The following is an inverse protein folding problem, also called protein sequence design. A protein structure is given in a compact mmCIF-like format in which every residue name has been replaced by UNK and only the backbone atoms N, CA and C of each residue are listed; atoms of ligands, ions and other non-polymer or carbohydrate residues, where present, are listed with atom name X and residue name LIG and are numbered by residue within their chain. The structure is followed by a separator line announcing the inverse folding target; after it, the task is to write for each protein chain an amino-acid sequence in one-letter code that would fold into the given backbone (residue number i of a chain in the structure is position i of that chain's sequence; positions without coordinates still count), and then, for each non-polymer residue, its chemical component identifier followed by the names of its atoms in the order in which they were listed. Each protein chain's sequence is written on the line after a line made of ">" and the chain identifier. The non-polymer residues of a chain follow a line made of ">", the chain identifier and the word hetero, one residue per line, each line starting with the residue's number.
data_IF_235769082781
#
_entry.id   IF_235769082781
#
_cell.length_a   1.000
_cell.length_b   1.000
_cell.length_c   1.000
_cell.angle_alpha   90.00
_cell.angle_beta   90.00
_cell.angle_gamma   90.00
#
_symmetry.space_group_name_H-M   'P 1'
#
loop_
_entity.id
_entity.type
_entity.pdbx_description
1 polymer ?
#
# COMPACT_ATOMS: atom_id res chain seq x y z
N UNK A 1 10.39 -5.48 -2.87
CA UNK A 1 8.77 -4.47 -2.59
C UNK A 1 9.20 -3.74 -4.21
N UNK A 2 7.89 -3.40 -4.86
CA UNK A 2 8.03 -3.00 -5.84
C UNK A 2 6.40 -2.07 -5.52
N UNK A 3 6.59 -1.15 -6.66
CA UNK A 3 5.39 0.10 -6.55
C UNK A 3 5.11 0.01 -7.82
N UNK A 4 3.41 -0.05 -7.73
CA UNK A 4 2.49 0.01 -9.05
C UNK A 4 2.38 1.31 -9.59
N UNK A 5 2.60 1.40 -10.75
CA UNK A 5 2.49 2.89 -11.09
C UNK A 5 1.08 3.26 -11.08
N UNK A 6 0.00 2.92 -10.62
CA UNK A 6 -1.09 3.99 -10.50
C UNK A 6 -1.11 3.87 -9.21
N UNK A 7 -0.09 3.37 -8.08
CA UNK A 7 0.14 3.88 -6.60
C UNK A 7 0.81 5.32 -6.59
N UNK A 8 2.49 4.77 -7.61
CA UNK A 8 2.92 6.57 -8.18
C UNK A 8 1.60 7.43 -8.16
N UNK A 9 0.89 7.33 -9.20
CA UNK A 9 -0.15 8.24 -9.19
C UNK A 9 -0.98 8.66 -8.11
N UNK A 10 -1.89 8.06 -7.32
CA UNK A 10 -2.62 8.19 -6.16
C UNK A 10 -1.90 8.78 -5.11
N UNK A 11 -0.31 8.38 -4.94
CA UNK A 11 0.51 9.05 -4.14
C UNK A 11 0.67 10.47 -4.62
N UNK A 12 1.05 10.66 -6.08
CA UNK A 12 1.30 12.44 -6.59
C UNK A 12 0.05 13.11 -6.64
N UNK A 13 -1.04 12.51 -6.69
CA UNK A 13 -2.81 13.26 -6.18
C UNK A 13 -2.72 13.60 -4.90
N UNK A 14 -2.52 12.49 -3.63
CA UNK A 14 -3.09 12.49 -2.60
C UNK A 14 -1.52 13.62 -1.61
N UNK A 15 -0.61 13.63 -2.00
CA UNK A 15 0.72 14.19 -1.52
C UNK A 15 1.60 15.37 -2.34
N UNK A 16 1.00 16.15 -2.67
CA UNK A 16 1.68 17.68 -3.78
C UNK A 16 2.91 18.02 -3.25
N UNK A 17 3.35 17.40 -1.71
CA UNK A 17 4.84 18.02 -1.30
C UNK A 17 5.38 16.92 -1.87
N UNK A 18 6.68 17.21 -2.57
CA UNK A 18 7.74 16.47 -2.00
C UNK A 18 8.17 15.62 -0.70
N UNK A 19 8.65 16.63 0.04
CA UNK A 19 8.76 16.36 1.52
C UNK A 19 7.75 14.99 1.86
N UNK A 20 6.33 15.25 1.60
CA UNK A 20 5.41 13.94 2.15
C UNK A 20 5.53 12.99 1.74
N UNK A 21 5.67 12.90 0.65
CA UNK A 21 6.14 11.96 -0.49
C UNK A 21 7.82 10.85 -0.31
N UNK A 22 8.50 11.56 0.19
CA UNK A 22 9.87 11.08 0.59
C UNK A 22 9.73 10.31 2.24
N UNK A 23 8.55 11.11 2.53
CA UNK A 23 8.17 10.22 4.15
C UNK A 23 7.54 9.56 4.29
N UNK A 24 6.59 9.29 3.03
CA UNK A 24 5.55 8.33 2.80
C UNK A 24 6.57 6.96 2.63
N UNK A 25 7.35 7.30 1.50
CA UNK A 25 8.52 6.36 0.74
C UNK A 25 9.45 5.66 1.94
N UNK A 26 9.60 6.31 3.08
CA UNK A 26 10.46 6.29 3.66
C UNK A 26 9.85 5.07 4.82
N UNK A 27 8.59 5.82 5.23
CA UNK A 27 7.39 4.74 5.77
C UNK A 27 7.18 2.85 5.04
N UNK A 28 7.22 3.05 3.98
CA UNK A 28 6.73 2.07 2.80
C UNK A 28 8.18 1.40 3.36
N UNK A 29 9.12 2.15 3.18
CA UNK A 29 10.38 0.91 3.20
C UNK A 29 10.87 -0.02 4.31
N UNK A 30 9.41 0.58 5.49
CA UNK A 30 9.64 -0.53 6.32
C UNK A 30 8.90 -2.01 5.97
N UNK A 31 8.21 -1.94 5.04
CA UNK A 31 7.46 -3.31 4.60
C UNK A 31 8.74 -4.50 4.23
N UNK A 32 10.04 -4.15 3.83
CA UNK A 32 11.05 -5.35 3.96
C UNK A 32 11.02 -5.96 4.75
N UNK A 33 10.27 -5.63 5.96
CA UNK A 33 10.42 -6.60 7.73
C UNK A 33 9.10 -6.72 7.56
N UNK A 34 7.68 -6.66 7.03
CA UNK A 34 6.65 -7.47 7.05
C UNK A 34 6.53 -9.11 7.21
N UNK A 35 6.06 -9.47 8.53
CA UNK A 35 5.88 -10.42 8.42
C UNK A 35 4.30 -11.20 8.58
N UNK A 36 3.56 -11.44 7.93
CA UNK A 36 1.75 -11.91 7.53
C UNK A 36 1.03 -12.26 9.19
N UNK A 37 2.06 -12.63 10.21
CA UNK A 37 1.88 -13.09 11.66
C UNK A 37 2.06 -12.07 12.36
N UNK A 38 2.65 -11.14 12.29
CA UNK A 38 2.81 -9.76 13.37
C UNK A 38 2.41 -8.71 12.72
N UNK A 39 1.66 -8.19 14.13
CA UNK A 39 0.57 -6.99 14.06
C UNK A 39 1.09 -5.83 13.92
N UNK A 40 2.65 -5.72 13.69
CA UNK A 40 3.24 -4.52 13.24
C UNK A 40 4.35 -4.37 12.69
N UNK A 41 4.57 -3.40 11.64
CA UNK A 41 6.08 -3.70 10.82
C UNK A 41 6.86 -2.47 11.37
N UNK A 42 7.69 -3.33 12.30
CA UNK A 42 8.36 -1.91 12.88
C UNK A 42 7.90 -1.61 13.99
N UNK A 43 7.11 -0.02 13.66
CA UNK A 43 6.30 0.18 14.22
C UNK A 43 4.98 0.92 13.60
N UNK A 44 4.91 0.20 12.37
CA UNK A 44 3.76 0.49 11.27
C UNK A 44 2.52 -0.71 11.71
N UNK A 45 1.18 -0.15 12.25
CA UNK A 45 0.21 -0.73 12.30
C UNK A 45 -0.54 -1.11 10.80
N UNK A 46 -0.60 -2.80 10.25
CA UNK A 46 -1.30 -3.32 9.07
C UNK A 46 -2.76 -4.01 9.68
N UNK A 47 -3.64 -4.04 8.45
CA UNK A 47 -4.91 -4.74 9.01
C UNK A 47 -4.49 -5.68 7.65
N UNK A 48 -5.29 -7.07 7.56
CA UNK A 48 -5.87 -7.85 6.50
C UNK A 48 -7.32 -7.08 6.31
N UNK A 49 -7.57 -6.88 4.67
CA UNK A 49 -8.39 -6.51 4.13
C UNK A 49 -9.39 -7.68 3.04
N UNK A 50 -10.21 -7.97 4.33
CA UNK A 50 -11.54 -9.28 3.42
C UNK A 50 -12.22 -8.78 2.83
N UNK A 51 -12.96 -9.10 2.34
CA UNK A 51 -12.71 -10.83 1.88
C UNK A 51 -11.58 -11.04 0.35
N UNK A 52 -10.63 -9.66 0.35
CA UNK A 52 -9.75 -9.52 -0.95
C UNK A 52 -8.38 -9.84 -0.74
N UNK A 53 -7.86 -10.75 0.16
CA UNK A 53 -6.96 -10.80 0.43
C UNK A 53 -5.65 -9.73 0.35
N UNK A 54 -6.30 -8.17 0.37
CA UNK A 54 -5.61 -7.24 0.42
C UNK A 54 -4.78 -6.96 1.87
N UNK A 55 -3.93 -6.12 2.18
CA UNK A 55 -3.15 -5.43 3.45
C UNK A 55 -3.37 -4.26 3.40
N UNK A 56 -4.09 -3.77 4.43
CA UNK A 56 -3.66 -2.42 4.24
C UNK A 56 -3.04 -1.66 6.12
N UNK A 57 -2.47 -0.35 5.34
CA UNK A 57 -1.34 0.08 6.27
C UNK A 57 -1.59 1.51 6.08
N UNK A 58 -1.53 1.91 8.03
CA UNK A 58 -1.94 3.23 7.96
C UNK A 58 -0.62 4.14 8.34
N UNK A 59 -0.40 5.40 7.24
CA UNK A 59 0.80 6.11 7.79
C UNK A 59 0.62 7.20 7.99
N UNK A 60 1.08 7.62 9.00
CA UNK A 60 0.73 9.42 9.74
C UNK A 60 2.03 9.80 9.43
N UNK A 61 1.40 11.20 8.11
CA UNK A 61 2.57 12.20 7.67
C UNK A 61 2.44 13.27 8.48
N UNK A 62 3.44 14.36 8.56
CA UNK A 62 3.55 15.72 8.76
C UNK A 62 3.42 16.62 7.41
N UNK A 63 2.04 16.54 7.34
CA UNK A 63 2.02 17.35 5.54
C UNK A 63 0.97 18.44 5.52
N UNK A 64 0.33 18.47 7.13
CA UNK A 64 -0.85 19.56 7.20
C UNK A 64 -1.73 19.63 6.55
N UNK A 65 -2.40 18.51 5.47
CA UNK A 65 -3.32 18.37 4.58
C UNK A 65 -3.83 17.31 4.62
N UNK A 66 -2.75 16.04 4.72
CA UNK A 66 -3.14 15.05 4.03
C UNK A 66 -2.32 13.94 5.85
N UNK A 67 -3.46 13.73 6.62
CA UNK A 67 -2.77 13.81 8.18
C UNK A 67 -2.42 12.20 8.31
N UNK A 68 -3.15 11.00 7.29
CA UNK A 68 -3.25 9.71 7.28
C UNK A 68 -3.36 9.50 6.23
N UNK A 69 -2.54 8.68 5.65
CA UNK A 69 -2.62 7.64 4.01
C UNK A 69 -2.62 6.50 4.73
N UNK A 70 -3.81 5.81 3.74
CA UNK A 70 -4.02 4.40 4.08
C UNK A 70 -3.48 3.87 2.91
N UNK A 71 -2.50 2.75 2.87
CA UNK A 71 -1.99 2.30 2.05
C UNK A 71 -1.83 0.87 1.64
N UNK A 72 -2.69 0.32 0.33
CA UNK A 72 -2.88 -1.10 0.32
C UNK A 72 -1.98 -1.48 -0.56
N UNK A 73 -1.83 -2.79 -0.07
CA UNK A 73 -0.55 -4.15 -0.41
C UNK A 73 -0.87 -5.41 -0.40
N UNK A 74 -0.23 -6.16 -1.04
CA UNK A 74 -0.22 -7.76 -1.22
C UNK A 74 0.64 -8.32 -1.52
N UNK A 75 0.48 -9.46 -1.07
CA UNK A 75 1.92 -10.31 -1.77
C UNK A 75 1.85 -11.34 -2.72
N UNK A 76 2.83 -11.20 -3.48
CA UNK A 76 2.74 -12.29 -4.95
C UNK A 76 4.08 -11.99 -5.53
N UNK A 77 4.69 -13.13 -5.92
CA UNK A 77 5.75 -13.56 -6.29
C UNK A 77 6.06 -14.57 -7.20
N UNK A 78 6.30 -14.04 -8.38
CA UNK A 78 5.95 -14.50 -9.58
C UNK A 78 7.33 -15.75 -9.26
N UNK A 79 8.25 -16.04 -8.64
CA UNK A 79 9.59 -16.66 -8.06
C UNK A 79 9.02 -16.70 -6.64
N UNK A 80 9.04 -17.99 -6.42
CA UNK A 80 8.66 -18.55 -4.99
C UNK A 80 9.69 -18.10 -4.27
N UNK A 81 10.44 -18.12 -4.45
CA UNK A 81 11.92 -17.98 -3.68
C UNK A 81 12.04 -16.68 -3.51
N UNK A 82 11.85 -15.71 -4.06
CA UNK A 82 11.84 -14.02 -3.98
C UNK A 82 10.55 -13.54 -3.04
N UNK A 83 10.20 -13.89 -1.90
CA UNK A 83 8.62 -12.98 -1.45
C UNK A 83 8.48 -11.01 -2.07
N UNK A 84 7.61 -10.97 -2.86
CA UNK A 84 7.57 -9.54 -3.58
C UNK A 84 6.12 -8.92 -2.62
N UNK A 85 6.24 -8.17 -1.97
CA UNK A 85 5.22 -7.09 -1.88
C UNK A 85 5.41 -6.29 -2.79
N UNK A 86 3.82 -6.01 -2.87
CA UNK A 86 3.49 -5.04 -4.10
C UNK A 86 2.44 -4.03 -3.45
N UNK A 87 2.87 -2.63 -3.68
CA UNK A 87 2.03 -1.46 -3.27
C UNK A 87 1.01 -1.68 -4.26
N UNK A 88 -0.20 -1.04 -4.44
CA UNK A 88 -1.45 -1.05 -5.34
C UNK A 88 -1.69 0.07 -5.42
N UNK A 89 -1.21 1.02 -4.37
CA UNK A 89 -2.35 2.42 -4.36
C UNK A 89 -1.96 2.86 -2.57
N UNK A 90 -2.66 3.89 -2.38
CA UNK A 90 -3.36 4.49 -1.25
C UNK A 90 -4.02 5.46 -1.62
N UNK A 91 -5.06 5.94 -0.59
CA UNK A 91 -6.15 7.10 0.07
C UNK A 91 -5.58 7.82 1.34
N UNK A 92 -7.04 8.68 1.21
CA UNK A 92 -6.76 9.33 2.73
C UNK A 92 -6.85 8.13 3.54
N UNK A 93 -7.09 8.25 5.15
CA UNK A 93 -7.28 7.54 5.85
C UNK A 93 -9.12 7.44 6.13
N UNK A 94 -9.32 8.69 6.57
CA UNK A 94 -10.68 9.53 6.43
C UNK A 94 -11.54 8.89 5.73
N UNK A 95 -11.11 8.70 4.35
CA UNK A 95 -12.48 7.95 3.27
C UNK A 95 -12.46 6.72 3.38
N UNK A 96 -13.70 6.31 3.21
CA UNK A 96 -14.27 4.55 3.52
C UNK A 96 -13.76 4.17 1.98
N UNK A 97 -13.01 2.92 2.79
CA UNK A 97 -12.87 1.85 1.57
C UNK A 97 -14.08 0.89 1.63
N UNK A 98 -14.94 1.81 0.17
CA UNK A 98 -16.30 1.07 -0.12
C UNK A 98 -16.01 0.44 -1.25
N UNK A 99 -17.16 -0.36 -1.88
CA UNK A 99 -17.07 -1.71 -2.41
C UNK A 99 -16.63 -1.13 -4.20
N UNK A 100 -16.68 0.03 -4.73
CA UNK A 100 -15.69 1.08 -5.57
C UNK A 100 -14.06 0.26 -5.66
N UNK A 101 -13.80 1.30 -4.29
CA UNK A 101 -12.32 1.01 -4.09
C UNK A 101 -12.04 0.02 -3.83
N UNK A 102 -12.58 -1.19 -3.03
CA UNK A 102 -12.37 -2.52 -3.20
C UNK A 102 -12.28 -3.13 -4.62
N UNK A 103 -13.29 -3.00 -5.65
CA UNK A 103 -13.51 -3.23 -7.17
C UNK A 103 -11.87 -2.81 -8.13
N UNK A 104 -11.04 -1.79 -7.21
CA UNK A 104 -10.30 -0.94 -8.18
C UNK A 104 -8.80 -1.83 -7.61
N UNK A 105 -9.10 -2.18 -6.25
CA UNK A 105 -7.78 -2.07 -5.93
C UNK A 105 -7.41 -4.18 -6.00
N UNK A 106 -8.72 -4.74 -6.08
CA UNK A 106 -8.70 -6.35 -6.81
C UNK A 106 -8.23 -6.49 -8.00
N UNK A 107 -9.04 -5.46 -8.81
CA UNK A 107 -8.44 -5.27 -10.37
C UNK A 107 -6.97 -4.87 -10.50
N UNK A 108 -6.31 -4.09 -9.33
CA UNK A 108 -5.18 -4.07 -9.54
C UNK A 108 -4.27 -5.37 -9.26
N UNK A 109 -4.67 -6.09 -8.27
CA UNK A 109 -3.84 -6.82 -8.18
C UNK A 109 -4.15 -8.20 -8.75
N UNK A 110 -5.45 -8.64 -9.56
CA UNK A 110 -5.59 -9.58 -10.54
C UNK A 110 -4.40 -8.95 -11.49
N UNK A 111 -4.47 -7.67 -11.88
CA UNK A 111 -3.37 -7.42 -13.28
C UNK A 111 -2.07 -7.04 -12.94
N UNK A 112 -1.31 -7.18 -11.58
CA UNK A 112 -0.35 -7.44 -11.13
C UNK A 112 0.30 -9.22 -11.35
N UNK A 113 -0.65 -9.91 -10.05
CA UNK A 113 -0.66 -11.52 -11.00
C UNK A 113 -1.11 -11.63 -12.26
N UNK A 114 -1.29 -11.09 -13.34
CA UNK A 114 -1.24 -11.62 -14.81
C UNK A 114 0.08 -10.80 -15.82
N UNK A 115 1.09 -10.43 -14.94
CA UNK A 115 1.87 -9.34 -15.70
C UNK A 115 2.74 -9.24 -14.86
N UNK A 116 3.43 -9.79 -13.85
CA UNK A 116 4.40 -9.64 -13.07
C UNK A 116 4.99 -11.20 -13.39
N UNK A 117 6.12 -10.83 -14.50
CA UNK A 117 6.81 -11.67 -15.59
C UNK A 117 8.45 -10.89 -15.09
#
# INVERSE_FOLDING_TARGET
>A
MRIGRPAFQDFQRLLPRYRARSELNRQLHKLRWWNPVEPLVIDLQWNRVEPTGLAELFVQLDDGVVDTVRVLFFEYSPDPSVPTLWILGGMRADEALGSLQHAIYSGRSTIVQARAD
#
